data_IF_410284179380
#
_entry.id   IF_410284179380
#
_cell.length_a   1.000
_cell.length_b   1.000
_cell.length_c   1.000
_cell.angle_alpha   90.00
_cell.angle_beta   90.00
_cell.angle_gamma   90.00
#
_symmetry.space_group_name_H-M   'P 1'
#
loop_
_entity.id
_entity.type
_entity.pdbx_description
1 polymer ?
#
# COMPACT_ATOMS: atom_id res chain seq x y z
N UNK A 1 14.15 -20.26 32.13
CA UNK A 1 14.54 -19.06 31.62
C UNK A 1 14.13 -19.06 30.25
N UNK A 2 13.37 -18.17 29.22
CA UNK A 2 12.28 -17.68 27.88
C UNK A 2 13.92 -17.65 27.21
N UNK A 3 13.44 -18.77 26.27
CA UNK A 3 14.85 -18.75 25.19
C UNK A 3 14.57 -17.43 24.87
N UNK A 4 16.13 -16.99 24.44
CA UNK A 4 16.41 -15.70 23.55
C UNK A 4 15.87 -15.17 22.46
N UNK A 5 15.14 -16.00 21.14
CA UNK A 5 14.96 -15.28 20.65
C UNK A 5 13.52 -14.83 20.64
N UNK A 6 12.63 -15.73 21.81
CA UNK A 6 11.26 -14.59 22.17
C UNK A 6 11.17 -13.42 23.21
N UNK A 7 12.62 -12.64 23.14
CA UNK A 7 12.89 -11.43 23.75
C UNK A 7 13.01 -10.40 23.10
N UNK A 8 13.03 -10.82 22.16
CA UNK A 8 13.05 -9.18 20.66
C UNK A 8 11.65 -8.95 20.66
N UNK A 9 11.56 -7.63 20.49
CA UNK A 9 10.30 -7.05 20.16
C UNK A 9 9.59 -7.03 18.85
N UNK A 10 10.06 -7.65 17.74
CA UNK A 10 9.02 -9.01 16.39
C UNK A 10 8.91 -9.75 17.01
N UNK A 11 8.71 -10.20 18.26
CA UNK A 11 7.65 -11.22 18.57
C UNK A 11 6.96 -10.58 19.53
N UNK A 12 5.28 -10.74 19.59
CA UNK A 12 3.97 -10.11 20.60
C UNK A 12 4.11 -11.43 21.60
N UNK A 13 3.78 -11.15 22.43
CA UNK A 13 3.83 -12.20 23.86
C UNK A 13 1.99 -12.07 23.82
N UNK A 14 1.39 -13.50 23.48
CA UNK A 14 -0.20 -13.53 23.19
C UNK A 14 -0.35 -14.66 24.53
N UNK A 15 -1.31 -13.53 25.99
CA UNK A 15 -1.55 -14.41 26.54
C UNK A 15 -3.26 -15.16 25.99
N UNK A 16 -3.29 -16.59 26.28
CA UNK A 16 -4.73 -16.74 25.67
C UNK A 16 -5.15 -18.24 26.79
N UNK A 17 -6.42 -18.04 26.95
CA UNK A 17 -7.00 -19.24 27.64
C UNK A 17 -6.61 -20.45 26.43
N UNK A 18 -6.46 -21.86 27.19
CA UNK A 18 -6.49 -22.94 26.26
C UNK A 18 -7.74 -23.81 27.03
N UNK A 19 -7.86 -24.82 26.65
CA UNK A 19 -8.55 -25.90 26.98
C UNK A 19 -8.11 -26.39 28.35
N UNK A 20 -6.43 -26.72 28.72
CA UNK A 20 -6.09 -27.04 29.85
C UNK A 20 -5.58 -25.41 30.49
N UNK A 21 -5.95 -24.61 30.51
CA UNK A 21 -5.72 -23.83 31.20
C UNK A 21 -5.14 -21.90 30.65
N UNK A 22 -4.26 -21.89 31.07
CA UNK A 22 -3.72 -20.21 30.72
C UNK A 22 -2.61 -20.53 30.18
N UNK A 23 -2.23 -19.84 28.82
CA UNK A 23 -0.75 -20.35 28.68
C UNK A 23 -0.21 -19.04 27.40
N UNK A 24 0.80 -18.62 27.68
CA UNK A 24 1.65 -17.59 26.83
C UNK A 24 1.76 -18.31 25.37
N UNK A 25 1.33 -17.88 24.47
CA UNK A 25 1.47 -17.99 22.90
C UNK A 25 2.63 -16.89 22.65
N UNK A 26 3.71 -17.03 21.69
CA UNK A 26 4.95 -15.90 21.28
C UNK A 26 4.62 -16.19 19.74
N UNK A 27 3.84 -15.22 19.15
CA UNK A 27 3.45 -14.57 17.38
C UNK A 27 4.67 -13.66 17.16
N UNK A 28 5.33 -14.58 16.13
CA UNK A 28 6.21 -13.01 15.39
C UNK A 28 5.01 -11.96 14.76
N UNK A 29 5.51 -11.33 14.79
CA UNK A 29 4.59 -9.80 14.13
C UNK A 29 3.92 -10.00 12.60
N UNK A 30 3.06 -10.10 12.19
CA UNK A 30 2.94 -10.71 10.59
C UNK A 30 3.41 -8.95 9.77
N UNK A 31 4.04 -8.72 8.86
CA UNK A 31 4.09 -7.80 8.16
C UNK A 31 2.99 -7.83 6.83
N UNK A 32 2.49 -6.62 6.41
CA UNK A 32 1.60 -6.34 5.49
C UNK A 32 0.07 -5.75 5.55
N UNK A 33 -0.29 -5.71 6.81
CA UNK A 33 -1.80 -5.56 6.82
C UNK A 33 -2.33 -3.92 6.19
N UNK A 34 -1.46 -2.64 6.13
CA UNK A 34 -2.08 -1.57 5.62
C UNK A 34 -1.00 -1.27 4.71
N UNK A 35 -1.61 -1.00 2.97
CA UNK A 35 -0.55 -0.43 2.43
C UNK A 35 -1.34 0.96 2.19
N UNK A 36 -0.17 1.82 2.23
CA UNK A 36 -0.59 2.97 1.64
C UNK A 36 -0.30 4.35 0.39
N UNK A 37 -0.91 5.12 -0.25
CA UNK A 37 -1.38 5.80 -1.51
C UNK A 37 0.49 6.39 -1.64
N UNK A 38 1.39 5.96 -2.19
CA UNK A 38 2.26 6.81 -2.57
C UNK A 38 2.34 8.76 -2.69
N UNK A 39 1.30 8.94 -3.06
CA UNK A 39 0.76 10.86 -2.70
C UNK A 39 0.77 11.33 -1.65
N UNK A 40 -0.65 10.34 -1.29
CA UNK A 40 -1.55 11.38 0.09
C UNK A 40 -1.19 10.39 0.90
N UNK A 41 -0.77 9.52 1.04
CA UNK A 41 -0.45 8.67 2.11
C UNK A 41 -1.94 7.78 2.74
N UNK A 42 -2.79 8.01 2.06
CA UNK A 42 -3.70 7.62 2.53
C UNK A 42 -4.27 5.81 2.14
N UNK A 43 -4.90 4.84 3.09
CA UNK A 43 -4.98 3.43 3.03
C UNK A 43 -5.81 3.27 1.30
N UNK A 44 -4.58 2.58 0.87
CA UNK A 44 -5.49 1.64 -0.12
C UNK A 44 -6.13 0.38 0.19
N UNK A 45 -7.24 0.35 -0.26
CA UNK A 45 -8.25 -0.50 0.01
C UNK A 45 -8.05 -1.67 -1.38
N UNK A 46 -8.71 -2.90 -0.82
CA UNK A 46 -8.22 -4.07 -1.70
C UNK A 46 -6.92 -4.29 -2.42
N UNK A 47 -5.66 -4.09 -1.52
CA UNK A 47 -4.39 -3.99 -2.02
C UNK A 47 -3.82 -4.72 -0.96
N UNK A 48 -3.22 -6.02 -1.24
CA UNK A 48 -2.67 -6.97 -0.26
C UNK A 48 -0.97 -7.24 -0.86
N UNK A 49 -0.53 -7.47 0.35
CA UNK A 49 1.16 -7.93 -0.33
C UNK A 49 1.76 -9.40 0.04
N UNK A 50 0.38 -10.28 0.13
CA UNK A 50 0.73 -11.43 0.74
C UNK A 50 0.79 -12.49 -0.57
N UNK A 51 2.56 -12.86 -0.39
CA UNK A 51 3.36 -13.57 -1.95
C UNK A 51 2.14 -14.80 -2.14
N UNK A 52 1.59 -15.32 -0.92
CA UNK A 52 0.31 -16.53 -1.46
C UNK A 52 -0.95 -16.30 -2.42
N UNK A 53 -1.40 -14.66 -2.43
CA UNK A 53 -2.65 -14.28 -3.12
C UNK A 53 -2.23 -14.53 -4.46
N UNK A 54 -2.84 -15.02 -5.60
CA UNK A 54 -2.73 -14.67 -6.77
C UNK A 54 -2.64 -13.23 -7.43
N UNK A 55 -2.40 -12.72 -8.42
CA UNK A 55 -1.58 -11.58 -8.72
C UNK A 55 -2.59 -10.56 -8.61
N UNK A 56 -4.47 -11.27 -9.24
CA UNK A 56 -5.73 -10.65 -9.26
C UNK A 56 -6.10 -9.87 -8.10
N UNK A 57 -5.39 -11.12 -6.87
CA UNK A 57 -6.26 -10.58 -5.31
C UNK A 57 -5.04 -9.54 -4.55
N UNK A 58 -4.10 -9.58 -5.09
CA UNK A 58 -3.21 -8.39 -5.07
C UNK A 58 -3.21 -7.47 -4.73
N UNK A 59 -3.70 -6.29 -6.21
CA UNK A 59 -4.41 -5.19 -6.21
C UNK A 59 -5.51 -5.00 -7.70
N UNK A 60 -5.96 -4.32 -7.43
CA UNK A 60 -7.25 -3.32 -8.48
C UNK A 60 -6.45 -3.94 -10.40
N UNK A 61 -7.61 -3.69 -11.05
CA UNK A 61 -6.73 -3.98 -12.67
C UNK A 61 -6.49 -2.25 -12.85
N UNK A 62 -7.06 -1.66 -12.47
CA UNK A 62 -7.19 -0.22 -12.59
C UNK A 62 -5.44 0.72 -12.94
N UNK A 63 -5.08 1.19 -13.62
CA UNK A 63 -4.14 2.47 -13.82
C UNK A 63 -3.35 2.14 -12.60
N UNK A 64 -2.50 2.74 -12.06
CA UNK A 64 -1.77 2.65 -11.14
C UNK A 64 -2.64 1.62 -9.44
N UNK A 65 -3.15 0.98 -10.18
CA UNK A 65 -3.92 -0.27 -8.74
C UNK A 65 -2.57 -0.20 -7.66
N UNK A 66 -3.16 -0.94 -6.37
CA UNK A 66 -1.83 -0.92 -5.76
C UNK A 66 -1.22 -0.07 -5.05
N UNK A 67 -0.38 1.13 -6.27
CA UNK A 67 0.63 2.35 -5.90
C UNK A 67 -0.27 3.66 -5.62
N UNK A 68 -1.36 4.25 -6.38
CA UNK A 68 -2.11 5.37 -6.49
C UNK A 68 -3.48 5.03 -5.13
N UNK A 69 -4.36 5.64 -4.61
CA UNK A 69 -5.65 5.83 -4.49
C UNK A 69 -6.31 6.31 -5.64
N UNK A 70 -7.57 6.01 -5.85
CA UNK A 70 -8.44 6.57 -6.92
C UNK A 70 -8.55 8.16 -7.02
N UNK A 71 -8.12 8.89 -5.95
CA UNK A 71 -8.43 10.17 -6.30
C UNK A 71 -7.45 10.73 -6.59
N UNK A 72 -5.57 10.07 -6.48
CA UNK A 72 -4.74 10.51 -6.52
C UNK A 72 -4.61 9.90 -8.52
N UNK A 73 -4.94 8.76 -8.36
CA UNK A 73 -5.57 8.69 -10.07
C UNK A 73 -6.38 9.28 -11.07
N UNK A 74 -7.30 10.03 -10.25
CA UNK A 74 -8.35 10.83 -11.17
C UNK A 74 -7.57 12.18 -11.58
N UNK A 75 -7.14 12.54 -10.54
CA UNK A 75 -5.97 13.62 -10.38
C UNK A 75 -4.95 13.78 -11.85
N UNK A 76 -4.36 12.61 -11.89
CA UNK A 76 -2.88 12.40 -12.40
C UNK A 76 -3.66 12.17 -14.12
N UNK A 77 -5.23 11.67 -14.55
CA UNK A 77 -5.52 11.85 -15.66
C UNK A 77 -5.93 13.07 -15.65
N UNK A 78 -6.63 13.76 -15.11
CA UNK A 78 -7.46 15.08 -15.75
C UNK A 78 -5.68 15.88 -15.51
N UNK A 79 -4.73 16.25 -14.92
CA UNK A 79 -3.70 16.62 -15.19
C UNK A 79 -2.92 16.23 -16.89
N UNK A 80 -2.89 14.93 -16.88
CA UNK A 80 -2.07 14.73 -18.58
C UNK A 80 -3.25 14.96 -19.50
N UNK A 81 -4.54 14.81 -19.37
CA UNK A 81 -5.30 15.45 -20.17
C UNK A 81 -4.92 17.19 -20.64
N UNK A 82 -5.02 17.98 -19.35
CA UNK A 82 -4.52 19.22 -19.86
C UNK A 82 -3.63 19.77 -20.04
N UNK A 83 -2.75 19.00 -20.03
CA UNK A 83 -1.12 18.82 -20.29
C UNK A 83 -1.21 18.86 -21.92
N UNK A 84 -1.93 17.56 -22.71
CA UNK A 84 -2.25 17.31 -23.67
C UNK A 84 -3.11 18.08 -24.49
N UNK A 85 -4.04 18.98 -24.22
CA UNK A 85 -4.79 19.92 -24.54
C UNK A 85 -3.91 21.27 -24.90
N UNK A 86 -2.76 21.40 -24.19
CA UNK A 86 -1.87 22.92 -24.32
C UNK A 86 -2.21 23.59 -23.15
N UNK A 87 -3.53 23.60 -21.99
CA UNK A 87 -4.16 24.41 -21.33
C UNK A 87 -2.90 24.58 -19.88
N UNK A 88 -1.96 23.62 -20.14
CA UNK A 88 -0.74 23.69 -18.72
C UNK A 88 0.02 23.06 -19.52
N UNK A 89 1.39 23.41 -19.09
CA UNK A 89 3.06 22.57 -18.96
C UNK A 89 2.74 21.55 -17.69
N UNK A 90 4.25 21.51 -17.99
CA UNK A 90 4.00 20.01 -17.38
C UNK A 90 4.96 20.70 -15.94
N UNK A 91 5.57 21.61 -16.06
CA UNK A 91 5.68 22.73 -14.81
C UNK A 91 4.89 22.89 -13.55
N UNK A 92 3.54 22.89 -13.88
CA UNK A 92 2.73 23.20 -13.32
C UNK A 92 1.33 22.36 -12.82
N UNK A 93 1.88 21.27 -12.82
CA UNK A 93 1.31 20.03 -12.32
C UNK A 93 2.39 19.82 -11.04
N UNK A 94 1.88 19.08 -10.09
CA UNK A 94 1.98 18.87 -8.75
C UNK A 94 3.32 17.95 -8.72
N UNK A 95 4.69 18.30 -8.18
CA UNK A 95 5.21 17.67 -7.87
C UNK A 95 5.11 16.10 -7.82
N UNK A 96 4.63 15.39 -6.77
CA UNK A 96 4.48 14.34 -6.93
C UNK A 96 3.29 13.24 -7.64
N UNK A 97 3.08 14.52 -8.52
CA UNK A 97 1.77 13.59 -9.44
C UNK A 97 2.78 13.86 -10.58
N UNK A 98 3.68 14.58 -11.29
CA UNK A 98 4.69 14.25 -12.42
C UNK A 98 4.63 12.77 -12.43
N UNK A 99 5.38 12.15 -11.80
CA UNK A 99 5.91 10.96 -11.89
C UNK A 99 5.04 9.63 -12.67
N UNK A 100 3.17 10.25 -12.14
CA UNK A 100 2.24 9.46 -13.13
C UNK A 100 1.38 10.17 -13.88
N UNK A 101 2.02 11.48 -14.25
CA UNK A 101 1.59 12.13 -15.77
C UNK A 101 2.53 11.99 -16.98
N UNK A 102 3.49 11.58 -16.49
CA UNK A 102 4.68 11.68 -17.56
C UNK A 102 4.33 10.13 -18.70
N UNK A 103 4.19 9.39 -17.74
CA UNK A 103 3.78 8.20 -18.75
C UNK A 103 2.65 8.16 -19.37
N UNK A 104 1.22 8.95 -18.89
CA UNK A 104 0.34 8.79 -20.05
C UNK A 104 0.53 9.84 -21.00
N UNK A 105 1.32 11.08 -20.83
CA UNK A 105 1.65 11.72 -21.98
C UNK A 105 2.32 10.89 -22.92
N UNK A 106 3.31 9.60 -22.63
CA UNK A 106 4.33 9.12 -23.97
C UNK A 106 3.03 8.24 -24.63
N UNK A 107 2.02 7.80 -24.10
CA UNK A 107 0.71 6.82 -24.55
C UNK A 107 -0.20 7.89 -25.41
#
# INVERSE_FOLDING_TARGET
MTSPKNRSNSVRKVKRRTPQGTTTIYKRRVKGMKHACAVCKGNLHATHSLPSLPKSARHPTRIYGGNLCHMCTGKAIIYAQRVKDGSMQETEVEILLLPYVKPLLKK
#
